data_IF_559742426337
#
_entry.id   IF_559742426337
#
_cell.length_a   1.000
_cell.length_b   1.000
_cell.length_c   1.000
_cell.angle_alpha   90.00
_cell.angle_beta   90.00
_cell.angle_gamma   90.00
#
_symmetry.space_group_name_H-M   'P 1'
#
loop_
_entity.id
_entity.type
_entity.pdbx_description
1 polymer ?
#
# COMPACT_ATOMS: atom_id res chain seq x y z
N UNK A 1 0.66 -4.71 15.21
CA UNK A 1 -0.20 -4.64 13.87
C UNK A 1 -1.17 -2.74 14.42
N UNK A 2 -1.05 -1.84 13.13
CA UNK A 2 -1.46 -0.57 13.22
C UNK A 2 -2.51 -0.72 12.44
N UNK A 3 -3.49 0.25 12.78
CA UNK A 3 -4.42 0.26 12.00
C UNK A 3 -5.51 1.89 12.05
N UNK A 4 -4.19 2.51 11.85
CA UNK A 4 -4.57 4.10 12.03
C UNK A 4 -4.51 4.01 10.51
N UNK A 5 -5.91 5.08 9.70
CA UNK A 5 -5.45 5.40 8.29
C UNK A 5 -4.86 6.66 8.06
N UNK A 6 -4.22 7.50 9.16
CA UNK A 6 -4.07 9.25 9.19
C UNK A 6 -2.72 8.80 8.52
N UNK A 7 -1.68 7.59 8.88
CA UNK A 7 -0.67 7.64 8.39
C UNK A 7 -0.45 6.86 6.70
N UNK A 8 -1.45 6.30 6.65
CA UNK A 8 -1.04 5.94 5.05
C UNK A 8 -2.14 6.64 4.36
N UNK A 9 -3.07 7.39 4.68
CA UNK A 9 -2.91 9.15 3.69
C UNK A 9 -2.51 9.80 3.43
N UNK A 10 -1.48 10.24 4.73
CA UNK A 10 -0.30 10.93 4.46
C UNK A 10 0.70 10.07 3.16
N UNK A 11 0.91 9.26 3.34
CA UNK A 11 2.05 8.16 2.32
C UNK A 11 1.48 7.69 1.15
N UNK A 12 0.21 7.71 0.57
CA UNK A 12 -0.36 7.24 -0.12
C UNK A 12 -1.89 7.81 -0.61
N UNK A 13 -1.11 9.26 -1.02
CA UNK A 13 -2.15 10.34 -0.94
C UNK A 13 -3.65 10.39 -2.36
N UNK A 14 -2.67 9.64 -3.54
CA UNK A 14 -3.03 9.25 -4.43
C UNK A 14 -3.86 8.04 -4.43
N UNK A 15 -4.33 7.18 -3.15
CA UNK A 15 -4.65 6.02 -3.62
C UNK A 15 -6.51 6.25 -3.13
N UNK A 16 -6.73 8.20 -2.10
CA UNK A 16 -8.06 8.28 -2.26
C UNK A 16 -8.08 7.99 -0.65
N UNK A 17 -9.64 7.56 -0.31
CA UNK A 17 -10.27 7.68 1.04
C UNK A 17 -9.87 5.93 1.24
N UNK A 18 -9.70 5.77 2.41
CA UNK A 18 -9.29 4.51 3.23
C UNK A 18 -10.29 4.06 4.58
N UNK A 19 -10.41 3.08 4.47
CA UNK A 19 -10.90 2.23 5.62
C UNK A 19 -10.74 1.08 6.29
N UNK A 20 -11.18 0.44 7.30
CA UNK A 20 -10.40 -0.54 7.69
C UNK A 20 -8.78 -0.92 7.49
N UNK A 21 -8.08 -0.31 7.98
CA UNK A 21 -6.60 -0.48 7.51
C UNK A 21 -5.97 -1.53 8.56
N UNK A 22 -5.20 -2.47 8.10
CA UNK A 22 -4.67 -3.14 8.71
C UNK A 22 -3.26 -3.12 8.37
N UNK A 23 -1.79 -2.90 8.80
CA UNK A 23 -0.67 -2.99 8.18
C UNK A 23 0.35 -2.74 9.50
N UNK A 24 1.48 -3.17 8.53
CA UNK A 24 3.09 -3.00 9.46
C UNK A 24 3.91 -2.32 9.22
N UNK A 25 4.34 -1.43 9.50
CA UNK A 25 5.49 -0.41 9.05
C UNK A 25 6.64 -1.79 10.34
N UNK A 26 7.89 -2.50 9.52
CA UNK A 26 8.99 -2.97 10.11
C UNK A 26 10.36 -2.66 9.21
N UNK A 27 11.36 -2.77 9.44
CA UNK A 27 12.92 -3.42 8.56
C UNK A 27 12.97 -4.54 8.70
N UNK A 28 12.99 -4.95 7.05
CA UNK A 28 12.99 -5.95 6.98
C UNK A 28 14.48 -6.73 7.12
N UNK A 29 15.83 -5.61 7.42
CA UNK A 29 17.20 -6.24 8.07
C UNK A 29 17.24 -6.04 9.64
N UNK A 30 16.20 -5.41 10.10
CA UNK A 30 16.25 -5.54 11.80
C UNK A 30 15.13 -6.17 12.34
N UNK A 31 15.34 -7.05 12.97
CA UNK A 31 14.51 -7.80 13.91
C UNK A 31 14.13 -6.94 15.36
N UNK A 32 14.47 -5.97 15.80
CA UNK A 32 14.03 -5.01 16.39
C UNK A 32 12.52 -4.08 16.00
N UNK A 33 11.78 -4.65 17.33
CA UNK A 33 10.87 -3.29 17.51
C UNK A 33 10.58 -2.29 17.96
N UNK A 34 11.79 -1.49 17.70
CA UNK A 34 11.62 -0.28 17.71
C UNK A 34 11.34 0.50 16.66
N UNK A 35 10.52 1.99 17.95
CA UNK A 35 9.52 2.88 17.27
C UNK A 35 10.09 2.96 16.28
N UNK A 36 9.32 3.33 15.11
CA UNK A 36 9.38 3.34 13.52
C UNK A 36 9.52 4.73 13.77
N UNK A 37 11.14 5.55 13.10
CA UNK A 37 10.72 7.55 13.74
C UNK A 37 10.17 7.49 11.87
N UNK A 38 9.76 8.99 11.72
CA UNK A 38 8.72 8.82 10.74
C UNK A 38 9.28 8.85 9.26
N UNK A 39 10.59 8.63 9.25
CA UNK A 39 11.57 8.65 7.81
C UNK A 39 12.60 7.54 8.11
N UNK A 40 12.16 6.54 7.48
CA UNK A 40 13.63 5.73 7.49
C UNK A 40 13.17 5.12 5.78
N UNK A 41 13.95 4.85 5.06
CA UNK A 41 14.25 3.91 4.15
C UNK A 41 14.46 2.45 4.10
N UNK A 42 14.55 2.10 4.95
CA UNK A 42 14.60 0.92 5.22
C UNK A 42 13.47 0.19 5.78
N UNK A 43 12.27 0.90 6.02
CA UNK A 43 10.77 0.54 6.38
C UNK A 43 10.48 0.06 5.17
N UNK A 44 10.07 -0.97 5.52
CA UNK A 44 9.39 -2.15 4.65
C UNK A 44 7.72 -1.83 5.25
N UNK A 45 6.64 -0.82 4.22
CA UNK A 45 5.43 -0.92 4.87
C UNK A 45 4.24 -1.71 3.80
N UNK A 46 3.86 -2.87 4.54
CA UNK A 46 3.09 -3.76 4.02
C UNK A 46 1.63 -3.91 4.47
N UNK A 47 0.18 -3.86 4.05
CA UNK A 47 -0.87 -4.18 4.89
C UNK A 47 -2.30 -4.10 3.45
N UNK A 48 -3.47 -3.92 3.78
CA UNK A 48 -4.40 -3.95 3.83
C UNK A 48 -5.23 -2.96 4.06
N UNK A 49 -6.32 -2.51 3.17
CA UNK A 49 -7.19 -1.27 3.34
C UNK A 49 -8.32 -1.63 2.82
N UNK A 50 -9.37 -1.40 3.07
CA UNK A 50 -10.91 -1.21 2.35
C UNK A 50 -10.85 0.38 1.54
N UNK A 51 -11.45 0.24 0.28
CA UNK A 51 -11.66 1.14 -0.73
C UNK A 51 -12.90 1.25 -0.36
N UNK A 52 -13.50 2.76 -1.12
CA UNK A 52 -15.17 3.02 -0.84
C UNK A 52 -15.73 2.35 -1.89
N UNK A 53 -16.89 1.68 -1.94
CA UNK A 53 -17.86 0.65 -2.67
C UNK A 53 -17.11 1.09 -4.10
N UNK A 54 -17.49 0.40 -4.90
CA UNK A 54 -17.20 -0.06 -6.56
C UNK A 54 -15.85 0.99 -7.01
N UNK A 55 -15.21 1.60 -5.91
CA UNK A 55 -13.78 1.87 -6.30
C UNK A 55 -12.55 1.18 -6.99
N UNK A 56 -12.22 0.34 -6.46
CA UNK A 56 -11.31 -0.56 -7.16
C UNK A 56 -11.63 -0.84 -8.92
N UNK A 57 -13.21 -0.86 -8.63
CA UNK A 57 -13.94 -1.54 -9.78
C UNK A 57 -13.38 -0.14 -11.07
N UNK A 58 -13.62 1.25 -10.85
CA UNK A 58 -13.42 2.24 -11.73
C UNK A 58 -11.71 2.30 -11.38
N UNK A 59 -11.02 1.73 -10.49
CA UNK A 59 -9.55 2.24 -10.59
C UNK A 59 -8.90 0.94 -11.59
N UNK A 60 -9.50 -0.27 -11.53
CA UNK A 60 -9.14 -1.12 -12.93
C UNK A 60 -9.47 -0.72 -13.78
N UNK A 61 -10.52 -0.67 -14.19
CA UNK A 61 -11.27 -0.19 -15.69
C UNK A 61 -10.22 0.87 -16.10
N UNK A 62 -9.40 1.78 -15.38
CA UNK A 62 -9.23 2.91 -15.99
C UNK A 62 -7.92 2.40 -17.09
N UNK A 63 -7.69 2.98 -18.28
CA UNK A 63 -7.03 2.87 -19.67
C UNK A 63 -5.91 3.26 -19.37
N UNK A 64 -5.09 2.34 -19.33
CA UNK A 64 -3.13 3.28 -19.13
C UNK A 64 -2.71 2.32 -17.88
N UNK A 65 -3.38 2.01 -16.94
CA UNK A 65 -2.48 1.07 -15.82
C UNK A 65 -2.11 0.07 -15.99
N UNK A 66 -2.64 -0.57 -17.23
CA UNK A 66 -2.56 -2.23 -17.39
C UNK A 66 -2.56 -3.41 -16.22
N UNK A 67 -3.87 -3.62 -15.91
CA UNK A 67 -4.33 -4.15 -14.69
C UNK A 67 -4.15 -5.74 -15.05
N UNK A 68 -3.20 -6.57 -14.62
CA UNK A 68 -3.22 -8.08 -15.02
C UNK A 68 -2.96 -8.47 -13.83
N UNK A 69 -3.72 -10.28 -13.54
CA UNK A 69 -3.73 -10.76 -12.71
C UNK A 69 -2.57 -11.10 -12.05
N UNK A 70 -2.79 -10.96 -10.67
CA UNK A 70 -1.18 -11.03 -9.70
C UNK A 70 -1.88 -11.57 -8.02
N UNK A 71 -0.90 -11.96 -7.81
CA UNK A 71 -1.13 -12.24 -6.31
C UNK A 71 -0.36 -11.42 -5.54
N UNK A 72 -0.41 -10.87 -4.23
CA UNK A 72 0.16 -10.20 -3.59
C UNK A 72 1.28 -11.00 -3.13
N UNK A 73 2.29 -10.41 -2.54
CA UNK A 73 3.05 -11.65 -1.73
C UNK A 73 2.97 -11.94 -0.65
N UNK A 74 3.37 -12.65 0.17
CA UNK A 74 3.23 -13.35 1.47
C UNK A 74 3.44 -12.57 2.75
N UNK A 75 2.27 -12.00 3.51
CA UNK A 75 2.17 -10.82 4.09
C UNK A 75 2.91 -12.28 5.48
N UNK A 76 3.26 -10.70 6.36
CA UNK A 76 3.60 -11.60 7.66
C UNK A 76 2.10 -12.11 8.46
N UNK A 77 1.93 -13.25 8.83
CA UNK A 77 0.98 -14.23 9.49
C UNK A 77 0.11 -13.44 9.88
N UNK A 78 0.52 -12.39 11.11
CA UNK A 78 -0.42 -11.30 11.56
C UNK A 78 -1.50 -10.72 10.38
N UNK A 79 -1.19 -10.08 9.39
CA UNK A 79 -1.89 -9.96 8.24
C UNK A 79 -2.56 -10.88 7.22
N UNK A 80 -2.12 -11.73 7.10
CA UNK A 80 -2.46 -12.81 6.01
C UNK A 80 -4.17 -13.24 6.35
N UNK A 81 -4.08 -13.16 8.16
CA UNK A 81 -5.94 -12.98 8.32
C UNK A 81 -7.07 -11.83 8.44
N UNK A 82 -6.26 -11.03 7.40
CA UNK A 82 -6.99 -9.94 7.39
C UNK A 82 -7.01 -10.40 5.30
N UNK A 83 -6.42 -10.65 4.42
CA UNK A 83 -6.07 -11.05 3.72
C UNK A 83 -7.30 -11.90 2.78
N UNK A 84 -8.50 -11.45 2.09
CA UNK A 84 -9.19 -12.15 1.55
C UNK A 84 -8.24 -13.35 0.73
N UNK A 85 -8.13 -15.08 1.05
CA UNK A 85 -7.56 -16.13 0.11
C UNK A 85 -7.84 -15.88 -1.30
N UNK A 86 -9.31 -15.62 -1.73
CA UNK A 86 -10.03 -15.85 -3.24
C UNK A 86 -10.10 -14.26 -4.08
N UNK A 87 -9.58 -13.23 -3.41
CA UNK A 87 -10.05 -11.97 -3.86
C UNK A 87 -10.23 -11.95 -5.01
N UNK A 88 -9.17 -12.90 -6.22
CA UNK A 88 -9.04 -12.33 -7.47
C UNK A 88 -8.01 -11.24 -7.41
N UNK A 89 -6.96 -11.16 -6.91
CA UNK A 89 -5.89 -9.50 -7.05
C UNK A 89 -5.81 -9.36 -8.25
N UNK A 90 -5.56 -7.76 -8.74
CA UNK A 90 -4.77 -7.32 -9.69
C UNK A 90 -4.14 -6.39 -9.61
N UNK A 91 -2.97 -5.67 -10.46
CA UNK A 91 -1.81 -5.69 -10.05
C UNK A 91 -1.79 -4.67 -11.45
N UNK A 92 -1.33 -3.59 -11.49
CA UNK A 92 -1.45 -2.55 -12.63
C UNK A 92 -0.15 -2.06 -12.47
N UNK A 93 1.33 -1.62 -13.19
CA UNK A 93 2.44 -0.94 -12.86
C UNK A 93 2.09 0.21 -13.21
N UNK A 94 1.32 0.94 -13.99
CA UNK A 94 0.98 1.76 -14.18
C UNK A 94 -0.05 3.05 -12.70
N UNK A 95 -0.34 1.92 -12.22
CA UNK A 95 -1.12 2.36 -10.97
C UNK A 95 -0.21 2.71 -9.81
N UNK A 96 0.63 1.17 -9.63
CA UNK A 96 1.81 1.15 -8.82
C UNK A 96 2.68 2.89 -8.99
N UNK A 97 3.18 3.04 -10.40
CA UNK A 97 4.03 4.09 -10.42
C UNK A 97 3.22 5.51 -10.39
N UNK A 98 1.77 5.29 -10.12
CA UNK A 98 0.77 6.44 -9.89
C UNK A 98 0.96 7.02 -8.45
N UNK A 99 0.92 6.01 -8.12
CA UNK A 99 1.03 5.95 -7.02
C UNK A 99 2.24 6.30 -5.59
N UNK A 100 3.31 5.85 -6.21
CA UNK A 100 4.66 5.61 -5.63
C UNK A 100 5.10 7.08 -5.86
N UNK A 101 4.70 7.59 -7.34
CA UNK A 101 5.08 8.82 -8.17
C UNK A 101 6.57 8.61 -8.76
N UNK A 102 6.41 6.93 -8.97
CA UNK A 102 8.15 6.59 -9.16
C UNK A 102 9.14 6.44 -8.18
N UNK A 103 8.88 7.34 -7.30
CA UNK A 103 9.91 7.51 -5.74
C UNK A 103 10.75 6.26 -5.50
N UNK A 104 10.03 5.13 -5.29
CA UNK A 104 10.73 3.98 -4.20
C UNK A 104 9.71 3.23 -5.04
N UNK A 105 9.72 1.47 -4.82
CA UNK A 105 9.37 0.70 -5.14
C UNK A 105 8.38 0.28 -4.73
N UNK A 106 7.09 -0.15 -5.25
CA UNK A 106 5.92 -0.32 -4.60
C UNK A 106 4.59 -1.50 -5.34
N UNK A 107 4.04 -1.94 -4.27
CA UNK A 107 2.92 -3.17 -5.10
C UNK A 107 1.74 -2.89 -4.68
N UNK A 108 0.73 -2.52 -5.64
CA UNK A 108 -0.56 -2.14 -5.02
C UNK A 108 -1.33 -3.08 -6.10
N UNK A 109 -1.87 -4.26 -5.43
CA UNK A 109 -2.24 -5.35 -5.31
C UNK A 109 -4.01 -5.22 -5.13
N UNK A 110 -4.67 -5.17 -6.03
CA UNK A 110 -6.37 -4.52 -5.98
C UNK A 110 -7.25 -5.70 -6.09
N UNK A 111 -8.28 -5.91 -5.40
CA UNK A 111 -9.32 -7.07 -5.63
C UNK A 111 -10.68 -6.10 -5.37
N UNK A 112 -10.97 -6.37 -6.41
CA UNK A 112 -12.24 -5.71 -7.44
C UNK A 112 -13.92 -6.63 -6.52
N UNK A 113 -13.98 -7.08 -6.22
CA UNK A 113 -14.74 -8.20 -5.47
C UNK A 113 -14.83 -7.78 -3.90
N UNK A 114 -13.91 -7.29 -3.26
CA UNK A 114 -14.39 -6.83 -2.16
C UNK A 114 -13.65 -5.36 -1.90
N UNK A 115 -13.65 -4.88 -2.52
CA UNK A 115 -13.03 -3.29 -2.94
C UNK A 115 -11.73 -3.43 -1.62
N UNK A 116 -11.13 -4.48 -2.04
CA UNK A 116 -9.45 -4.12 -0.68
C UNK A 116 -8.70 -3.80 -2.02
N UNK A 117 -7.28 -3.31 -1.43
CA UNK A 117 -6.07 -2.89 -1.71
C UNK A 117 -5.63 -3.93 -0.59
N UNK A 118 -4.06 -4.23 -1.17
CA UNK A 118 -3.04 -4.49 -0.53
C UNK A 118 -1.90 -3.81 -0.82
N UNK A 119 -1.50 -3.24 0.20
CA UNK A 119 0.32 -2.80 -0.82
C UNK A 119 1.00 -3.24 -0.07
N UNK A 120 2.26 -3.07 -0.49
CA UNK A 120 3.65 -3.65 -0.63
C UNK A 120 4.96 -2.49 -0.85
N UNK A 121 5.12 -1.94 -0.14
CA UNK A 121 6.03 -0.62 -0.36
C UNK A 121 7.56 -1.03 0.17
N UNK A 122 8.37 -0.37 -0.12
CA UNK A 122 9.70 -0.09 0.63
C UNK A 122 9.73 1.21 0.55
N UNK A 123 10.39 1.95 1.78
CA UNK A 123 10.90 3.17 1.31
C UNK A 123 9.32 4.26 1.07
N UNK A 124 7.97 4.10 1.55
CA UNK A 124 7.43 5.00 1.42
C UNK A 124 7.49 6.50 1.93
N UNK A 125 8.60 6.98 1.83
CA UNK A 125 8.54 8.75 2.72
C UNK A 125 7.44 9.27 2.53
N UNK A 126 7.36 9.76 3.55
CA UNK A 126 6.05 10.89 3.66
C UNK A 126 6.42 12.06 3.02
N UNK A 127 6.08 12.34 1.90
CA UNK A 127 6.49 13.94 1.07
C UNK A 127 6.10 15.16 1.79
N UNK A 128 6.67 15.03 3.10
CA UNK A 128 6.31 16.33 3.49
C UNK A 128 6.71 17.31 2.42
N UNK A 129 5.78 18.23 2.57
CA UNK A 129 6.06 19.25 1.24
C UNK A 129 7.02 20.55 2.16
N UNK A 130 8.33 20.11 2.10
CA UNK A 130 9.57 21.36 2.80
C UNK A 130 10.72 20.33 2.81
N UNK A 131 11.88 20.30 2.62
CA UNK A 131 12.94 21.84 2.90
C UNK A 131 13.77 21.46 1.21
N UNK A 132 14.11 22.60 0.68
CA UNK A 132 15.25 22.90 0.01
C UNK A 132 16.23 23.35 0.87
N UNK A 133 17.06 22.29 0.36
CA UNK A 133 18.39 22.56 1.11
C UNK A 133 19.16 23.36 0.25
N UNK A 134 19.63 24.69 0.85
CA UNK A 134 20.75 25.58 -0.07
C UNK A 134 21.71 24.65 0.30
#
# INVERSE_FOLDING_TARGET
MRTDVEPLQRRFPGIGSLSDPHWLGYDPNDSGREPIPDQDPRIRVVGTARLPAGAVRSIVSTPGYAFEPSAPARPPKELAAFLPEHAGWLAGAGYDSRITGARYPGRFHLAPATDRVCFDTVDPAIVDGSHPRQ
#
